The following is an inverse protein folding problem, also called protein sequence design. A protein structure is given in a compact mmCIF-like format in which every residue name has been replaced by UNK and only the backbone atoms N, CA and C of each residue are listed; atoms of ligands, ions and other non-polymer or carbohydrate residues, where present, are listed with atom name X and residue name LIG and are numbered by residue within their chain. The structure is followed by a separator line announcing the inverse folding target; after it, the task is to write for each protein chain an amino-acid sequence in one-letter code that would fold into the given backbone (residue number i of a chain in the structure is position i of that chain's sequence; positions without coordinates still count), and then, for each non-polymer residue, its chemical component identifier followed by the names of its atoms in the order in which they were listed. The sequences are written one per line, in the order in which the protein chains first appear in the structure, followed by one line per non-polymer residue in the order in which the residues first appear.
data_IF_494513916016
#
_entry.id   IF_494513916016
#
_cell.length_a   1.000
_cell.length_b   1.000
_cell.length_c   1.000
_cell.angle_alpha   90.00
_cell.angle_beta   90.00
_cell.angle_gamma   90.00
#
_symmetry.space_group_name_H-M   'P 1'
#
loop_
_entity.id
_entity.type
_entity.pdbx_description
1 polymer ?
#
# COMPACT_ATOMS: atom_id res chain seq x y z
N UNK A 1 6.86 0.26 -14.94
CA UNK A 1 6.38 1.41 -14.16
C UNK A 1 5.24 1.70 -14.78
N UNK A 2 3.57 2.09 -14.48
CA UNK A 2 2.52 2.99 -14.87
C UNK A 2 2.64 4.53 -14.06
N UNK A 3 2.01 5.08 -14.84
CA UNK A 3 2.12 6.27 -14.37
C UNK A 3 0.64 6.93 -14.76
N UNK A 4 -0.05 7.11 -13.82
CA UNK A 4 -1.51 8.26 -13.88
C UNK A 4 -1.59 9.36 -13.27
N UNK A 5 -2.60 10.25 -13.52
CA UNK A 5 -3.17 11.67 -13.48
C UNK A 5 -4.55 12.14 -13.43
N UNK A 6 -4.67 12.49 -11.93
CA UNK A 6 -6.40 12.72 -12.39
C UNK A 6 -6.33 14.06 -11.56
N UNK A 7 -7.64 14.52 -11.87
CA UNK A 7 -8.12 15.77 -10.67
C UNK A 7 -9.87 14.96 -10.26
N UNK A 8 -9.92 15.16 -8.99
CA UNK A 8 -10.82 13.96 -8.18
C UNK A 8 -11.76 15.05 -7.93
N UNK A 9 -11.26 16.75 -8.08
CA UNK A 9 -11.97 17.70 -7.34
C UNK A 9 -11.73 18.91 -7.32
N UNK A 10 -12.70 20.13 -7.25
CA UNK A 10 -11.80 21.46 -7.69
C UNK A 10 -10.58 21.28 -6.40
N UNK A 11 -9.52 21.80 -6.95
CA UNK A 11 -8.23 21.92 -6.46
C UNK A 11 -7.29 21.05 -5.66
N UNK A 12 -7.69 19.98 -6.01
CA UNK A 12 -7.30 18.46 -5.87
C UNK A 12 -6.43 17.69 -6.81
N UNK A 13 -5.06 17.42 -7.03
CA UNK A 13 -4.88 16.72 -8.14
C UNK A 13 -3.91 15.41 -7.45
N UNK A 14 -3.71 14.29 -8.02
CA UNK A 14 -3.01 13.22 -7.87
C UNK A 14 -2.15 12.30 -9.13
N UNK A 15 -0.73 12.38 -8.93
CA UNK A 15 -0.12 11.76 -10.20
C UNK A 15 0.01 10.26 -8.84
N UNK A 16 -0.10 9.70 -9.75
CA UNK A 16 -0.24 7.79 -8.84
C UNK A 16 0.96 7.55 -9.83
N UNK A 17 2.63 6.52 -9.32
CA UNK A 17 3.65 5.59 -10.36
C UNK A 17 2.78 4.66 -8.96
N UNK A 18 3.15 3.48 -10.15
CA UNK A 18 2.98 1.78 -9.82
C UNK A 18 4.17 0.99 -9.95
N UNK A 19 4.99 0.83 -9.54
CA UNK A 19 6.50 -0.34 -9.22
C UNK A 19 5.80 -1.50 -8.87
N UNK A 20 5.41 -2.39 -9.84
CA UNK A 20 5.15 -3.90 -9.45
C UNK A 20 6.17 -4.59 -9.05
N UNK A 21 6.24 -6.14 -8.56
CA UNK A 21 7.41 -7.12 -8.72
C UNK A 21 6.83 -8.06 -7.69
N UNK A 22 6.35 -9.42 -8.01
CA UNK A 22 5.57 -10.33 -6.74
C UNK A 22 6.37 -10.61 -5.92
N UNK A 23 5.93 -10.60 -4.85
CA UNK A 23 4.63 -10.66 -4.31
C UNK A 23 4.77 -9.00 -4.08
N UNK A 24 4.86 -8.14 -4.30
CA UNK A 24 4.98 -6.43 -3.68
C UNK A 24 4.74 -5.62 -4.76
N UNK A 25 4.20 -4.62 -4.42
CA UNK A 25 3.52 -3.06 -5.44
C UNK A 25 4.17 -2.09 -4.58
N UNK A 26 4.84 -1.19 -5.29
CA UNK A 26 5.02 0.30 -4.52
C UNK A 26 4.63 0.84 -5.21
N UNK A 27 3.14 1.86 -4.12
CA UNK A 27 2.51 2.73 -5.29
C UNK A 27 3.27 4.40 -4.70
N UNK A 28 3.68 4.85 -5.41
CA UNK A 28 4.02 6.44 -5.18
C UNK A 28 2.57 7.40 -5.76
N UNK A 29 2.43 8.40 -4.73
CA UNK A 29 1.30 9.37 -5.11
C UNK A 29 1.87 10.62 -4.84
N UNK A 30 1.68 11.58 -5.87
CA UNK A 30 2.29 12.74 -5.61
C UNK A 30 0.26 13.59 -5.57
N UNK A 31 0.04 14.50 -4.38
CA UNK A 31 -0.92 14.83 -3.90
C UNK A 31 -0.47 16.14 -3.94
N UNK A 32 -1.32 17.10 -5.18
CA UNK A 32 -1.34 18.68 -4.78
C UNK A 32 -3.11 18.99 -4.08
N UNK A 33 -2.87 19.52 -3.31
CA UNK A 33 -4.42 19.82 -3.02
C UNK A 33 -4.19 21.17 -1.99
N UNK A 34 -5.34 22.14 -2.47
CA UNK A 34 -6.23 23.23 -1.98
C UNK A 34 -6.62 23.27 -0.43
N UNK A 35 -6.80 21.94 -0.05
CA UNK A 35 -7.71 21.85 0.87
C UNK A 35 -6.86 20.99 1.92
N UNK A 36 -7.07 21.02 3.44
CA UNK A 36 -7.24 19.97 4.40
C UNK A 36 -7.49 18.58 3.63
N UNK A 37 -7.27 17.62 3.61
CA UNK A 37 -7.68 15.91 3.10
C UNK A 37 -7.12 15.46 3.79
N UNK A 38 -8.24 14.15 4.29
CA UNK A 38 -7.69 13.10 5.25
C UNK A 38 -8.08 11.91 3.44
N UNK A 39 -6.97 11.30 3.91
CA UNK A 39 -6.27 10.33 2.54
C UNK A 39 -6.18 8.78 3.48
N UNK A 40 -6.54 8.17 2.13
CA UNK A 40 -6.82 6.42 2.53
C UNK A 40 -6.39 5.70 1.81
N UNK A 41 -4.92 4.82 1.48
CA UNK A 41 -4.24 3.78 0.74
C UNK A 41 -4.89 2.18 1.13
N UNK A 42 -5.29 1.82 0.11
CA UNK A 42 -5.86 0.48 0.57
C UNK A 42 -4.87 -1.07 -0.27
N UNK A 43 -4.52 -2.02 1.01
CA UNK A 43 -4.24 -2.99 0.31
C UNK A 43 -5.38 -4.04 -0.35
N UNK A 44 -4.55 -5.40 -0.43
CA UNK A 44 -5.84 -5.90 -1.07
C UNK A 44 -7.09 -6.62 -0.44
N UNK A 45 -8.13 -6.95 -0.70
CA UNK A 45 -8.98 -6.80 0.61
C UNK A 45 -9.09 -8.73 0.40
N UNK A 46 -9.33 -8.82 1.57
CA UNK A 46 -9.39 -10.38 1.61
C UNK A 46 -10.51 -11.17 1.65
N UNK A 47 -11.04 -11.73 1.61
CA UNK A 47 -12.23 -12.74 2.27
C UNK A 47 -11.90 -13.24 3.71
N UNK A 48 -13.31 -12.23 4.45
CA UNK A 48 -12.75 -12.16 5.99
C UNK A 48 -14.16 -13.73 6.33
N UNK A 49 -12.64 -14.56 7.24
CA UNK A 49 -12.94 -15.97 7.84
C UNK A 49 -13.18 -15.62 9.38
N UNK A 50 -13.55 -16.78 9.88
CA UNK A 50 -13.11 -16.91 11.24
C UNK A 50 -11.81 -16.95 11.84
N UNK A 51 -11.14 -17.94 11.05
CA UNK A 51 -9.56 -17.79 11.31
C UNK A 51 -9.12 -16.44 10.74
N UNK A 52 -8.18 -15.99 11.34
CA UNK A 52 -7.99 -14.79 10.11
C UNK A 52 -6.43 -14.54 11.90
N UNK A 53 -5.30 -14.24 11.14
CA UNK A 53 -4.27 -13.60 11.52
C UNK A 53 -3.94 -12.36 10.80
N UNK A 54 -3.85 -11.51 12.35
CA UNK A 54 -3.49 -9.77 11.93
C UNK A 54 -2.59 -9.20 12.71
N UNK A 55 -2.21 -7.98 12.08
CA UNK A 55 -0.91 -7.42 12.90
C UNK A 55 -0.84 -5.84 12.36
N UNK A 56 -1.32 -5.31 13.57
CA UNK A 56 -0.98 -3.83 12.96
C UNK A 56 0.16 -3.10 13.73
N UNK A 57 0.76 -2.58 13.10
CA UNK A 57 1.62 -1.44 13.24
C UNK A 57 1.40 -0.25 13.20
N UNK A 58 2.64 0.87 13.89
CA UNK A 58 2.51 2.75 12.93
C UNK A 58 2.74 2.43 11.76
N UNK A 59 3.27 1.72 11.07
CA UNK A 59 4.21 1.94 10.02
C UNK A 59 3.34 1.24 8.86
N UNK A 60 2.05 -0.17 9.38
CA UNK A 60 1.79 -0.76 8.70
C UNK A 60 0.71 -1.56 9.20
N UNK A 61 0.10 -2.61 8.33
CA UNK A 61 -1.31 -3.46 8.80
C UNK A 61 -1.15 -4.87 7.56
N UNK A 62 -1.15 -5.70 8.22
CA UNK A 62 -1.25 -7.09 7.82
C UNK A 62 -2.51 -8.10 8.03
N UNK A 63 -3.03 -8.80 7.03
CA UNK A 63 -3.76 -9.94 7.46
C UNK A 63 -3.65 -10.95 6.62
N UNK A 64 -3.88 -12.36 7.25
CA UNK A 64 -4.01 -13.56 6.57
C UNK A 64 -5.19 -14.24 7.26
N UNK A 65 -5.87 -14.86 5.88
CA UNK A 65 -6.85 -15.31 6.01
C UNK A 65 -6.49 -17.39 5.22
N UNK A 66 -7.51 -18.08 4.64
CA UNK A 66 -7.76 -19.05 3.54
C UNK A 66 -7.40 -18.30 2.67
N UNK A 67 -7.23 -17.36 2.17
CA UNK A 67 -7.55 -16.94 0.77
C UNK A 67 -5.81 -16.15 0.40
N UNK A 68 -5.36 -16.39 1.68
CA UNK A 68 -4.19 -15.74 1.59
C UNK A 68 -3.79 -14.63 2.30
N UNK A 69 -2.56 -14.17 1.82
CA UNK A 69 -2.25 -12.58 3.03
C UNK A 69 -2.20 -11.44 2.22
N UNK A 70 -2.40 -10.34 2.78
CA UNK A 70 -2.24 -8.80 1.85
C UNK A 70 -1.76 -8.29 2.71
N UNK A 71 -1.18 -7.47 2.96
CA UNK A 71 -0.17 -6.21 3.62
C UNK A 71 -0.21 -4.85 3.38
N UNK A 72 -0.18 -3.93 3.85
CA UNK A 72 0.58 -2.85 3.45
C UNK A 72 1.55 -2.15 4.34
N UNK A 73 2.30 -1.15 3.92
CA UNK A 73 3.92 -0.77 4.72
C UNK A 73 3.63 0.47 4.45
N UNK A 74 3.73 2.09 5.10
CA UNK A 74 4.15 3.25 4.97
C UNK A 74 5.83 3.13 4.98
N UNK A 75 6.37 3.54 3.66
CA UNK A 75 7.39 4.04 3.11
C UNK A 75 7.52 5.28 3.08
N UNK A 76 6.89 6.44 2.79
CA UNK A 76 6.88 8.10 3.28
C UNK A 76 5.43 8.17 3.18
N UNK A 77 5.25 8.91 4.26
CA UNK A 77 4.52 10.66 4.43
C UNK A 77 2.78 9.74 5.04
N UNK A 78 2.77 8.49 5.35
CA UNK A 78 1.95 8.28 5.86
C UNK A 78 2.02 8.31 7.22
N UNK A 79 0.68 8.09 8.00
CA UNK A 79 1.22 8.00 9.71
C UNK A 79 -0.06 7.06 11.02
N UNK A 80 -0.69 5.83 9.78
CA UNK A 80 -1.32 4.94 10.99
C UNK A 80 -1.50 3.79 9.81
N UNK A 81 -1.01 2.54 10.71
CA UNK A 81 -1.59 1.72 9.70
C UNK A 81 -3.17 1.08 10.51
N UNK A 82 -3.97 1.02 9.16
CA UNK A 82 -5.27 -0.40 10.07
C UNK A 82 -5.67 -1.02 9.79
N UNK A 83 -7.19 -1.97 10.10
CA UNK A 83 -7.98 -2.82 9.01
C UNK A 83 -8.66 -2.17 9.29
N UNK A 84 -9.46 -2.46 8.00
CA UNK A 84 -10.93 -1.90 7.62
C UNK A 84 -11.20 -3.04 7.24
N UNK A 85 -12.86 -2.77 7.94
CA UNK A 85 -14.04 -4.63 7.26
C UNK A 85 -14.70 -3.57 6.95
N UNK A 86 -14.53 -3.69 5.41
CA UNK A 86 -15.76 -2.95 4.81
C UNK A 86 -17.26 -3.24 4.96
N UNK A 87 -18.38 -2.87 4.90
CA UNK A 87 -19.76 -3.54 4.53
C UNK A 87 -19.70 -5.04 4.18
N UNK A 88 -20.64 -5.76 4.31
CA UNK A 88 -21.28 -6.67 3.18
C UNK A 88 -21.52 -6.28 1.95
N UNK A 89 -21.02 -6.79 1.18
CA UNK A 89 -21.37 -6.73 -0.36
C UNK A 89 -20.15 -5.40 -1.09
N UNK A 90 -19.26 -4.82 -0.54
CA UNK A 90 -18.56 -4.13 -1.25
C UNK A 90 -17.37 -4.24 -2.21
N UNK A 91 -17.38 -5.59 -1.98
CA UNK A 91 -16.65 -6.59 -2.80
C UNK A 91 -17.57 -7.50 -3.41
N UNK A 92 -16.90 -7.93 -4.78
CA UNK A 92 -17.80 -8.56 -5.84
C UNK A 92 -17.42 -9.95 -5.39
N UNK A 93 -16.60 -10.43 -4.56
CA UNK A 93 -15.89 -11.76 -4.92
C UNK A 93 -16.51 -12.36 -3.81
N UNK A 94 -16.50 -11.51 -2.74
CA UNK A 94 -16.31 -11.77 -1.25
C UNK A 94 -17.13 -10.84 -0.28
N UNK A 95 -18.39 -11.77 -0.16
CA UNK A 95 -19.70 -10.64 0.57
C UNK A 95 -19.12 -10.04 1.79
N UNK A 96 -17.66 -10.74 2.68
CA UNK A 96 -17.78 -9.84 3.77
C UNK A 96 -15.84 -9.82 3.68
N UNK A 97 -15.02 -8.78 3.85
CA UNK A 97 -13.88 -8.79 3.74
C UNK A 97 -12.61 -8.37 4.73
N UNK A 98 -11.64 -8.23 4.94
CA UNK A 98 -11.13 -7.16 5.69
C UNK A 98 -9.86 -6.77 4.70
N UNK A 99 -9.09 -5.40 5.04
CA UNK A 99 -8.79 -4.55 4.10
C UNK A 99 -7.43 -3.58 4.82
N UNK A 100 -6.30 -4.35 5.00
CA UNK A 100 -5.25 -3.33 5.28
C UNK A 100 -5.33 -1.90 4.69
N UNK A 101 -5.03 -1.13 5.79
CA UNK A 101 -5.17 0.48 4.87
C UNK A 101 -4.08 1.02 5.70
N UNK A 102 -3.58 2.16 4.73
CA UNK A 102 -2.49 3.51 5.50
C UNK A 102 -3.47 4.75 5.47
N UNK A 103 -3.70 5.59 6.58
CA UNK A 103 -4.15 6.50 6.71
C UNK A 103 -3.26 7.96 6.95
N UNK A 104 -3.57 9.04 6.41
CA UNK A 104 -3.04 10.39 7.17
C UNK A 104 -3.79 11.47 6.82
N UNK A 105 -3.30 12.55 7.14
CA UNK A 105 -4.07 13.87 6.94
C UNK A 105 -3.28 14.98 6.09
N UNK A 106 -3.28 15.12 5.19
CA UNK A 106 -3.01 16.51 4.25
C UNK A 106 -3.59 17.86 4.47
N UNK A 107 -2.51 18.81 4.82
CA UNK A 107 -2.64 20.32 4.55
C UNK A 107 -2.62 20.52 3.24
N UNK A 108 -3.22 21.73 2.76
CA UNK A 108 -2.70 22.50 1.67
C UNK A 108 -1.67 22.59 1.31
N UNK A 109 -1.38 22.00 -0.29
CA UNK A 109 0.05 21.88 -0.74
C UNK A 109 0.58 20.43 -1.12
N UNK A 110 1.82 20.58 -1.53
CA UNK A 110 2.05 19.46 -2.27
C UNK A 110 2.59 18.19 -1.26
N UNK A 111 1.97 17.29 -1.60
CA UNK A 111 2.48 16.14 -0.58
C UNK A 111 3.10 14.93 -1.51
N UNK A 112 3.92 14.05 -0.83
CA UNK A 112 4.07 12.59 -1.32
C UNK A 112 4.33 11.35 -0.32
N UNK A 113 3.15 10.71 -0.76
CA UNK A 113 2.93 9.32 -0.45
C UNK A 113 3.66 8.11 -1.03
N UNK A 114 4.39 7.13 -0.40
CA UNK A 114 4.46 5.86 -1.18
C UNK A 114 4.32 5.00 0.16
N UNK A 115 3.85 3.91 -0.50
CA UNK A 115 3.52 2.63 0.15
C UNK A 115 3.81 1.27 -0.62
N UNK A 116 3.99 0.67 0.10
CA UNK A 116 4.76 -1.14 -0.60
C UNK A 116 3.39 -1.64 -0.10
N UNK A 117 2.43 -2.54 -1.04
CA UNK A 117 1.50 -3.23 -1.15
C UNK A 117 1.73 -4.65 -1.08
N UNK A 118 1.65 -5.95 -0.58
CA UNK A 118 1.67 -7.06 -0.37
C UNK A 118 0.50 -8.10 -0.52
N UNK A 119 0.81 -8.66 -1.34
CA UNK A 119 -0.50 -9.52 -1.81
C UNK A 119 0.31 -11.15 -2.38
N UNK A 120 -0.09 -11.92 -1.37
CA UNK A 120 0.37 -13.23 -1.90
C UNK A 120 -1.18 -14.68 -1.99
N UNK A 121 -2.01 -14.63 -2.86
CA UNK A 121 -2.99 -15.58 -2.90
C UNK A 121 -2.75 -17.01 -2.06
N UNK A 122 -3.25 -17.66 -1.29
CA UNK A 122 -3.29 -19.40 -0.71
C UNK A 122 -3.23 -20.17 -1.62
N UNK A 123 -2.79 -21.26 -1.93
CA UNK A 123 -2.48 -22.80 -2.77
C UNK A 123 -3.88 -23.12 -2.17
N UNK A 124 -3.44 -23.07 -0.52
CA UNK A 124 -4.67 -24.16 0.28
C UNK A 124 -4.29 -23.68 1.39
N UNK A 125 -5.43 -24.39 2.27
CA UNK A 125 -4.86 -24.25 4.07
C UNK A 125 -4.16 -23.27 4.22
N UNK A 126 -4.76 -22.09 4.92
CA UNK A 126 -3.80 -21.49 6.06
C UNK A 126 -2.16 -21.51 6.02
N UNK A 127 -1.61 -21.52 5.20
CA UNK A 127 0.08 -21.25 4.71
C UNK A 127 0.98 -20.54 6.15
N UNK A 128 -0.08 -19.52 6.37
CA UNK A 128 0.84 -18.46 6.91
C UNK A 128 0.66 -18.99 8.51
N UNK A 129 2.10 -18.98 9.55
CA UNK A 129 1.51 -18.55 10.59
C UNK A 129 2.06 -17.39 11.88
N UNK A 130 1.49 -17.21 12.12
CA UNK A 130 1.96 -15.85 13.27
C UNK A 130 3.31 -15.20 13.13
N UNK A 131 4.29 -15.96 12.94
CA UNK A 131 5.86 -15.89 13.04
C UNK A 131 5.95 -15.15 11.58
N UNK A 132 5.07 -15.58 10.53
CA UNK A 132 5.48 -15.19 9.05
C UNK A 132 4.65 -13.88 9.10
N UNK A 133 3.55 -13.72 9.56
CA UNK A 133 3.32 -12.27 9.73
C UNK A 133 4.14 -10.99 10.16
N UNK A 134 5.10 -11.58 10.70
CA UNK A 134 6.41 -10.20 11.62
C UNK A 134 6.85 -10.09 10.16
N UNK A 135 7.28 -11.37 9.81
CA UNK A 135 8.66 -11.10 8.39
C UNK A 135 8.11 -10.19 7.61
N UNK A 136 6.74 -10.29 7.07
CA UNK A 136 5.89 -9.77 6.01
C UNK A 136 6.17 -8.32 6.61
N UNK A 137 5.99 -7.69 7.61
CA UNK A 137 5.78 -5.94 7.90
C UNK A 137 7.61 -5.62 8.30
N UNK A 138 8.39 -6.68 8.53
CA UNK A 138 9.80 -6.27 8.56
C UNK A 138 10.51 -6.36 7.08
N UNK A 139 9.93 -7.46 6.64
CA UNK A 139 10.61 -7.05 4.77
C UNK A 139 10.53 -5.74 3.99
N UNK A 140 11.80 -5.00 3.69
CA UNK A 140 12.19 -4.28 3.04
C UNK A 140 11.72 -4.34 1.67
N UNK A 141 10.79 -4.25 1.14
CA UNK A 141 10.05 -4.21 -0.87
C UNK A 141 10.80 -3.40 -1.31
N UNK A 142 11.67 -2.47 -1.02
CA UNK A 142 11.96 -1.25 -1.42
C UNK A 142 13.47 -1.47 -2.23
N UNK A 143 13.81 -2.67 -1.62
CA UNK A 143 15.50 -3.40 -2.28
C UNK A 143 15.13 -4.32 -3.09
N UNK A 144 13.83 -5.07 -2.82
CA UNK A 144 13.64 -6.08 -4.13
C UNK A 144 13.52 -5.16 -5.22
N UNK A 145 12.63 -4.14 -5.14
CA UNK A 145 12.15 -3.60 -6.40
C UNK A 145 13.14 -2.70 -6.60
N UNK A 146 14.16 -2.28 -5.84
CA UNK A 146 15.37 -1.38 -6.29
C UNK A 146 14.58 0.09 -6.42
N UNK A 147 13.75 0.06 -5.57
CA UNK A 147 13.58 1.86 -5.54
C UNK A 147 14.42 2.58 -4.13
N UNK A 148 15.14 3.63 -4.70
CA UNK A 148 15.82 4.44 -3.43
C UNK A 148 14.98 5.29 -2.68
N UNK A 149 14.73 5.41 -1.89
CA UNK A 149 13.87 6.73 -0.78
C UNK A 149 14.78 7.65 0.05
N UNK A 150 15.20 8.96 -1.30
CA UNK A 150 15.77 9.94 -0.53
C UNK A 150 14.70 11.09 0.08
N UNK A 151 15.63 11.89 0.88
CA UNK A 151 14.77 13.08 1.23
C UNK A 151 14.17 13.65 0.43
N UNK A 152 14.74 13.87 -0.75
CA UNK A 152 14.52 14.81 -1.90
C UNK A 152 14.11 13.91 -3.14
N UNK A 153 14.23 12.51 -3.32
CA UNK A 153 14.24 11.99 -4.75
C UNK A 153 13.44 10.62 -4.48
N UNK A 154 12.85 10.18 -4.95
CA UNK A 154 12.46 8.48 -5.17
C UNK A 154 12.76 8.08 -6.55
N UNK A 155 14.07 7.22 -6.32
CA UNK A 155 14.99 6.24 -7.69
C UNK A 155 13.93 5.07 -7.87
N UNK A 156 14.04 4.78 -9.07
CA UNK A 156 13.57 3.59 -9.65
C UNK A 156 14.32 3.20 -10.62
N UNK A 157 15.32 1.65 -10.51
CA UNK A 157 15.44 0.94 -11.39
C UNK A 157 14.78 -0.01 -12.02
N UNK A 158 14.67 0.12 -13.27
CA UNK A 158 14.00 -0.48 -13.99
C UNK A 158 14.45 -2.12 -14.48
N UNK A 159 13.91 -3.01 -14.99
CA UNK A 159 14.38 -3.82 -15.20
C UNK A 159 15.15 -4.29 -16.24
N UNK A 160 15.54 -3.05 -17.22
CA UNK A 160 15.70 -2.66 -18.39
C UNK A 160 17.31 -1.67 -17.93
N UNK A 161 17.92 -2.04 -16.62
CA UNK A 161 18.27 -1.11 -16.47
C UNK A 161 18.77 0.76 -16.50
N UNK A 162 17.19 0.64 -16.85
CA UNK A 162 16.67 2.51 -16.90
C UNK A 162 16.42 3.01 -15.41
N UNK A 163 16.95 4.11 -15.19
CA UNK A 163 16.91 4.66 -14.10
C UNK A 163 15.70 5.87 -14.43
N UNK A 164 15.30 5.65 -13.61
CA UNK A 164 13.47 7.24 -13.15
C UNK A 164 13.38 7.80 -12.02
N UNK A 165 13.93 9.06 -11.78
CA UNK A 165 13.79 9.64 -11.05
C UNK A 165 12.85 10.46 -10.72
N UNK A 166 12.07 10.89 -9.33
CA UNK A 166 10.69 11.49 -9.36
C UNK A 166 11.44 12.52 -7.84
N UNK A 167 11.63 13.52 -8.13
CA UNK A 167 11.87 15.01 -7.61
C UNK A 167 10.42 14.90 -6.42
N UNK A 168 10.69 14.84 -4.89
CA UNK A 168 9.86 15.48 -3.90
C UNK A 168 10.09 16.95 -3.77
N UNK A 169 10.22 17.58 -4.73
CA UNK A 169 9.52 19.22 -4.30
C UNK A 169 8.35 19.59 -4.72
#
# INVERSE_FOLDING_TARGET
MYRSKHVLCANVEVQTWVVAGLPWHIRIHRVETGRLLDTAEGGFALGQENEMISKIDVAGAMASTAWGTSGIKDLLGYRKGELVWPNANTNLLHPRTVLPMLTTTLEPGIHWLVSAVYGCPSEGALDIQADQADEVLKHSPEQDLKVKLCTVTVTIVTHTGREIVLNLQ
#
